data_IF_641234824327
#
_entry.id   IF_641234824327
#
_cell.length_a   1.000
_cell.length_b   1.000
_cell.length_c   1.000
_cell.angle_alpha   90.00
_cell.angle_beta   90.00
_cell.angle_gamma   90.00
#
_symmetry.space_group_name_H-M   'P 1'
#
loop_
_entity.id
_entity.type
_entity.pdbx_description
1 polymer ?
#
# COMPACT_ATOMS: atom_id res chain seq x y z
N UNK A 1 -3.07 22.18 1.55
CA UNK A 1 -2.30 22.43 0.30
C UNK A 1 -3.06 23.65 -0.23
N UNK A 2 -4.16 23.14 -0.82
CA UNK A 2 -4.82 24.29 -1.23
C UNK A 2 -5.72 25.40 -0.82
N UNK A 3 -6.44 25.23 0.18
CA UNK A 3 -6.77 26.03 0.79
C UNK A 3 -5.79 27.01 1.58
N UNK A 4 -4.77 26.27 2.13
CA UNK A 4 -3.76 27.12 2.57
C UNK A 4 -3.25 28.46 1.60
N UNK A 5 -3.14 27.75 -0.21
CA UNK A 5 -2.83 29.06 -1.04
C UNK A 5 -3.79 30.21 -1.41
N UNK A 6 -5.19 29.61 -1.05
CA UNK A 6 -6.10 30.27 -1.48
C UNK A 6 -6.18 31.60 -0.27
N UNK A 7 -5.82 30.89 0.88
CA UNK A 7 -5.57 32.10 2.01
C UNK A 7 -4.49 33.18 1.92
N UNK A 8 -3.42 32.57 1.07
CA UNK A 8 -2.32 33.59 0.61
C UNK A 8 -2.84 34.75 -0.44
N UNK A 9 -3.64 34.58 -1.18
CA UNK A 9 -3.93 34.91 -2.45
C UNK A 9 -4.27 36.62 -2.07
N UNK A 10 -3.76 37.97 -2.95
CA UNK A 10 -3.67 38.08 -2.79
C UNK A 10 -3.82 39.58 -4.50
N UNK A 11 -4.10 40.53 -3.93
CA UNK A 11 -4.65 41.51 -5.33
C UNK A 11 -2.91 41.42 -6.59
N UNK A 12 -3.51 41.45 -7.21
CA UNK A 12 -2.31 41.01 -8.52
C UNK A 12 -2.60 42.48 -9.66
N UNK A 13 -1.28 43.09 -10.22
CA UNK A 13 -1.34 43.80 -11.18
C UNK A 13 -0.74 43.38 -12.29
N UNK A 14 0.01 42.61 -12.45
CA UNK A 14 0.93 41.95 -13.67
C UNK A 14 -0.12 41.35 -14.46
N UNK A 15 -0.87 42.12 -15.63
CA UNK A 15 -1.89 41.52 -16.39
C UNK A 15 -1.24 40.44 -17.35
N UNK A 16 -0.39 39.73 -17.68
CA UNK A 16 0.11 38.70 -17.74
C UNK A 16 -0.15 37.68 -16.94
N UNK A 17 -0.14 37.92 -15.83
CA UNK A 17 0.03 36.74 -14.74
C UNK A 17 -1.67 36.70 -14.49
N UNK A 18 -2.36 37.63 -14.34
CA UNK A 18 -3.81 37.66 -14.30
C UNK A 18 -4.27 36.88 -15.29
N UNK A 19 -4.10 37.19 -16.50
CA UNK A 19 -4.86 36.46 -17.74
C UNK A 19 -4.60 34.74 -17.56
N UNK A 20 -3.57 34.75 -17.34
CA UNK A 20 -2.44 33.24 -17.28
C UNK A 20 -3.33 32.57 -15.80
N UNK A 21 -4.30 33.16 -15.26
CA UNK A 21 -4.60 32.26 -13.90
C UNK A 21 -6.20 32.64 -14.27
N UNK A 22 -6.49 33.33 -14.99
CA UNK A 22 -8.26 33.62 -15.45
C UNK A 22 -8.21 32.65 -16.33
N UNK A 23 -7.54 31.96 -17.31
CA UNK A 23 -7.48 31.24 -18.28
C UNK A 23 -7.77 29.84 -17.82
N UNK A 24 -6.90 29.71 -16.76
CA UNK A 24 -6.64 27.97 -15.98
C UNK A 24 -7.88 28.02 -15.35
N UNK A 25 -8.74 29.05 -14.20
CA UNK A 25 -9.41 29.27 -13.84
C UNK A 25 -10.65 28.71 -14.41
N UNK A 26 -11.16 29.64 -16.01
CA UNK A 26 -12.15 29.26 -16.67
C UNK A 26 -11.92 28.07 -17.63
N UNK A 27 -10.56 27.17 -18.01
CA UNK A 27 -10.69 25.98 -18.47
C UNK A 27 -11.48 24.81 -16.71
N UNK A 28 -10.72 25.23 -15.64
CA UNK A 28 -11.14 24.49 -14.61
C UNK A 28 -12.23 24.35 -14.23
N UNK A 29 -13.40 25.70 -14.53
CA UNK A 29 -14.34 25.44 -14.83
C UNK A 29 -15.35 24.54 -15.04
N UNK A 30 -14.73 25.03 -16.57
CA UNK A 30 -15.27 23.83 -17.89
C UNK A 30 -15.90 22.62 -17.19
N UNK A 31 -14.44 22.21 -16.85
CA UNK A 31 -14.63 20.96 -16.03
C UNK A 31 -15.42 20.16 -15.16
N UNK A 32 -15.85 21.02 -13.96
CA UNK A 32 -17.00 20.86 -13.39
C UNK A 32 -18.13 21.13 -13.87
N UNK A 33 -18.53 22.33 -15.13
CA UNK A 33 -20.03 22.12 -15.49
C UNK A 33 -19.94 21.03 -16.48
N UNK A 34 -18.98 20.33 -16.87
CA UNK A 34 -19.16 19.69 -17.88
C UNK A 34 -19.40 18.48 -17.17
N UNK A 35 -18.82 18.21 -16.37
CA UNK A 35 -19.05 17.01 -15.32
C UNK A 35 -17.73 15.89 -15.93
N UNK A 36 -16.89 16.73 -16.12
CA UNK A 36 -15.25 15.76 -16.85
C UNK A 36 -15.33 14.77 -15.69
N UNK A 37 -14.75 13.99 -16.46
CA UNK A 37 -14.20 12.53 -15.13
C UNK A 37 -12.86 12.63 -14.83
N UNK A 38 -12.18 13.81 -14.47
CA UNK A 38 -11.22 14.46 -13.66
C UNK A 38 -10.71 13.46 -12.08
N UNK A 39 -10.12 12.17 -12.46
CA UNK A 39 -10.58 11.52 -10.84
C UNK A 39 -9.02 12.49 -10.08
N UNK A 40 -9.59 13.02 -9.00
CA UNK A 40 -8.69 13.29 -7.49
C UNK A 40 -9.39 12.27 -6.64
N UNK A 41 -8.72 11.85 -6.44
CA UNK A 41 -9.18 10.91 -5.18
C UNK A 41 -8.79 11.29 -3.86
N UNK A 42 -7.43 10.87 -4.20
CA UNK A 42 -6.72 11.31 -2.75
C UNK A 42 -5.13 12.14 -2.62
N UNK A 43 -5.15 13.03 -1.95
CA UNK A 43 -3.92 13.59 -1.87
C UNK A 43 -3.06 13.46 -0.62
N UNK A 44 -2.00 13.28 -0.32
CA UNK A 44 -1.34 13.42 0.90
C UNK A 44 -0.08 14.50 0.83
N UNK A 45 -0.18 14.95 1.62
CA UNK A 45 1.09 15.94 1.91
C UNK A 45 2.96 15.06 1.72
N UNK A 46 3.18 14.46 0.45
CA UNK A 46 4.50 13.81 0.39
C UNK A 46 5.29 14.55 0.68
N UNK A 47 5.74 15.89 1.20
CA UNK A 47 7.29 16.49 0.71
C UNK A 47 7.82 16.06 2.16
N UNK A 48 7.44 16.05 3.34
CA UNK A 48 7.06 15.31 4.24
C UNK A 48 8.13 14.26 4.59
N UNK A 49 7.40 13.29 3.78
CA UNK A 49 7.92 12.10 3.45
C UNK A 49 9.17 12.08 2.73
N UNK A 50 8.90 12.75 1.85
CA UNK A 50 10.08 13.16 0.50
C UNK A 50 11.38 13.41 1.37
N UNK A 51 11.32 14.41 2.39
CA UNK A 51 12.46 15.32 3.05
C UNK A 51 12.80 14.12 4.00
N UNK A 52 12.06 12.89 4.95
CA UNK A 52 12.73 11.73 5.35
C UNK A 52 13.30 11.00 4.74
N UNK A 53 12.79 10.28 3.13
CA UNK A 53 14.18 9.74 3.15
C UNK A 53 15.26 10.55 1.98
N UNK A 54 15.60 11.46 2.14
CA UNK A 54 16.82 12.28 1.79
C UNK A 54 17.39 11.98 2.64
N UNK A 55 17.44 12.19 3.94
CA UNK A 55 18.42 11.49 5.30
C UNK A 55 19.19 10.03 4.98
N UNK A 56 20.37 9.96 5.39
CA UNK A 56 20.85 8.69 4.52
C UNK A 56 20.67 7.76 5.90
N UNK A 57 20.25 6.60 5.57
CA UNK A 57 19.62 5.58 6.50
C UNK A 57 18.77 5.42 6.92
N UNK A 58 17.49 6.57 6.53
CA UNK A 58 16.20 6.76 6.92
C UNK A 58 15.54 5.84 5.92
N UNK A 59 14.33 5.29 6.20
CA UNK A 59 13.25 4.45 4.96
C UNK A 59 11.77 4.78 5.39
N UNK A 60 11.02 4.35 4.41
CA UNK A 60 9.25 5.00 4.91
C UNK A 60 8.90 3.62 5.41
N UNK A 61 7.91 3.79 6.14
CA UNK A 61 7.39 2.73 6.83
C UNK A 61 6.45 2.50 5.82
N UNK A 62 5.60 1.08 5.63
CA UNK A 62 4.90 0.44 4.79
C UNK A 62 3.18 1.68 4.80
N UNK A 63 2.75 2.14 5.71
CA UNK A 63 1.78 2.96 5.75
C UNK A 63 1.85 4.63 4.84
N UNK A 64 3.35 4.72 5.88
CA UNK A 64 3.92 5.93 4.35
C UNK A 64 4.19 6.27 2.95
N UNK A 65 4.79 4.96 2.35
CA UNK A 65 5.12 4.85 0.97
C UNK A 65 3.35 4.52 0.49
N UNK A 66 2.71 4.09 1.49
CA UNK A 66 1.25 3.84 0.36
C UNK A 66 0.47 5.32 0.24
N UNK A 67 1.30 6.21 1.45
CA UNK A 67 0.60 7.56 1.39
C UNK A 67 1.32 8.10 -0.06
N UNK A 68 2.03 8.15 -0.45
CA UNK A 68 3.06 8.61 -1.61
C UNK A 68 2.60 7.85 -2.88
N UNK A 69 2.36 6.47 -2.75
CA UNK A 69 1.78 5.49 -4.00
C UNK A 69 0.33 6.34 -4.13
N UNK A 70 -0.50 6.41 -3.18
CA UNK A 70 -1.88 6.55 -3.28
C UNK A 70 -1.76 8.29 -3.77
N UNK A 71 -0.60 9.07 -3.63
CA UNK A 71 -1.08 10.82 -4.34
C UNK A 71 -0.30 10.31 -5.58
N UNK A 72 0.65 9.85 -5.95
CA UNK A 72 1.30 9.69 -7.43
C UNK A 72 0.28 9.57 -8.24
N UNK A 73 -0.60 8.38 -7.66
CA UNK A 73 -1.82 7.67 -8.54
C UNK A 73 -2.76 8.76 -9.01
N UNK A 74 -2.88 9.53 -8.13
CA UNK A 74 -3.62 10.53 -8.42
C UNK A 74 -2.98 11.74 -9.21
N UNK A 75 -1.31 11.76 -8.60
CA UNK A 75 -0.86 13.03 -10.12
C UNK A 75 -0.92 12.58 -11.39
N UNK A 76 -0.90 10.94 -11.74
CA UNK A 76 -0.64 10.11 -12.95
C UNK A 76 -1.90 10.15 -13.72
N UNK A 77 -3.09 9.75 -12.98
CA UNK A 77 -4.31 10.35 -13.42
C UNK A 77 -4.70 11.68 -14.23
N UNK A 78 -4.19 12.76 -13.17
CA UNK A 78 -4.45 14.34 -13.29
C UNK A 78 -4.01 14.49 -14.92
N UNK A 79 -2.53 13.79 -14.63
CA UNK A 79 -1.31 14.09 -15.93
C UNK A 79 -1.87 13.57 -17.27
N UNK A 80 -2.41 12.63 -17.24
CA UNK A 80 -2.97 11.35 -18.27
C UNK A 80 -4.09 12.77 -18.99
N UNK A 81 -5.06 12.83 -17.94
CA UNK A 81 -6.51 14.06 -18.18
C UNK A 81 -6.38 14.52 -18.85
N UNK A 82 -5.08 15.55 -18.81
CA UNK A 82 -5.17 16.77 -19.24
C UNK A 82 -4.33 16.09 -20.86
N UNK A 83 -3.17 15.54 -20.85
CA UNK A 83 -2.37 15.48 -21.99
C UNK A 83 -3.76 14.64 -23.43
N UNK A 84 -4.47 13.75 -22.28
CA UNK A 84 -5.88 13.29 -23.93
C UNK A 84 -6.38 14.52 -23.94
N UNK A 85 -6.33 15.75 -23.16
CA UNK A 85 -7.13 16.94 -23.56
C UNK A 85 -6.57 17.98 -23.92
N UNK A 86 -5.25 18.00 -24.28
CA UNK A 86 -4.29 19.33 -24.42
C UNK A 86 -4.97 20.28 -25.36
N UNK A 87 -5.71 20.33 -26.38
CA UNK A 87 -6.01 20.92 -27.31
C UNK A 87 -7.70 21.84 -26.80
N UNK A 88 -8.21 20.93 -25.78
CA UNK A 88 -9.38 21.51 -24.71
C UNK A 88 -9.06 22.77 -23.51
N UNK A 89 -7.89 21.69 -23.14
CA UNK A 89 -7.21 22.80 -22.13
C UNK A 89 -6.12 22.80 -21.64
N UNK A 90 -5.55 24.18 -22.75
CA UNK A 90 -4.06 24.14 -23.51
C UNK A 90 -3.39 25.08 -21.80
N UNK A 91 -4.14 25.82 -21.15
CA UNK A 91 -3.56 26.77 -20.25
C UNK A 91 -3.18 25.64 -18.53
N UNK A 92 -4.25 24.99 -18.85
CA UNK A 92 -3.74 23.98 -17.59
C UNK A 92 -3.00 22.91 -17.53
N UNK A 93 -2.91 21.97 -18.82
CA UNK A 93 -1.91 21.23 -19.70
C UNK A 93 -0.27 21.91 -19.60
N UNK A 94 0.02 23.11 -19.76
CA UNK A 94 1.23 24.04 -19.43
C UNK A 94 1.32 24.25 -18.13
N UNK A 95 0.60 23.83 -17.16
CA UNK A 95 1.33 23.26 -16.09
C UNK A 95 2.19 22.55 -15.81
N UNK A 96 2.06 21.71 -16.41
CA UNK A 96 3.36 20.16 -16.50
C UNK A 96 4.04 20.09 -17.26
N UNK A 97 4.18 21.16 -18.24
CA UNK A 97 5.21 20.93 -19.72
C UNK A 97 6.44 20.48 -19.50
N UNK A 98 7.10 20.98 -18.21
CA UNK A 98 8.71 20.93 -17.59
C UNK A 98 8.56 19.85 -16.79
N UNK A 99 7.29 19.26 -16.38
CA UNK A 99 7.61 17.87 -15.37
C UNK A 99 8.43 16.58 -15.57
N UNK A 100 9.54 16.36 -15.39
CA UNK A 100 10.02 14.99 -15.67
C UNK A 100 9.22 14.10 -14.76
N UNK A 101 8.37 12.86 -15.86
CA UNK A 101 7.18 11.97 -15.36
C UNK A 101 8.37 11.13 -15.26
N UNK A 102 8.76 10.56 -14.34
CA UNK A 102 9.22 9.22 -14.05
C UNK A 102 7.74 7.86 -13.72
N UNK A 103 7.57 7.04 -14.90
CA UNK A 103 6.40 6.18 -15.00
C UNK A 103 6.82 5.49 -14.40
N UNK A 104 8.00 4.28 -13.92
CA UNK A 104 8.11 3.59 -13.20
C UNK A 104 7.87 3.64 -12.21
N UNK A 105 8.24 4.72 -11.49
CA UNK A 105 7.78 5.02 -9.52
C UNK A 105 6.77 3.84 -9.09
N UNK A 106 5.65 3.96 -9.60
CA UNK A 106 4.36 3.21 -9.15
C UNK A 106 4.64 1.59 -9.35
N UNK A 107 4.95 1.47 -10.90
CA UNK A 107 5.37 -0.58 -10.45
C UNK A 107 6.53 -0.62 -9.70
N UNK A 108 7.53 0.28 -9.31
CA UNK A 108 8.46 0.02 -8.37
C UNK A 108 7.87 0.09 -6.97
N UNK A 109 6.61 1.26 -6.59
CA UNK A 109 6.63 0.99 -5.41
C UNK A 109 5.29 -0.42 -5.27
N UNK A 110 4.43 -0.69 -6.25
CA UNK A 110 3.53 -2.06 -6.64
C UNK A 110 4.77 -3.40 -6.56
N UNK A 111 5.87 -3.49 -6.80
CA UNK A 111 6.17 -4.51 -6.80
C UNK A 111 6.70 -4.66 -5.54
N UNK A 112 6.91 -3.54 -4.39
CA UNK A 112 7.08 -4.03 -2.98
C UNK A 112 6.31 -3.95 -2.02
N UNK A 113 4.72 -3.55 -2.00
CA UNK A 113 3.32 -2.91 -1.59
C UNK A 113 2.46 -3.62 -2.36
N UNK A 114 1.17 -4.20 -1.79
CA UNK A 114 0.20 -4.69 -2.22
C UNK A 114 -0.88 -3.45 -2.42
N UNK A 115 -2.23 -4.13 -3.13
CA UNK A 115 -3.15 -3.33 -3.14
C UNK A 115 -3.88 -2.54 -1.43
N UNK A 116 -3.46 -3.24 -0.48
CA UNK A 116 -3.63 -3.20 0.60
C UNK A 116 -2.25 -2.46 1.42
N UNK A 117 -1.64 -2.04 1.38
CA UNK A 117 -0.34 -1.15 1.58
C UNK A 117 0.28 -1.68 2.11
N UNK A 118 0.79 -3.10 2.31
CA UNK A 118 1.31 -4.10 2.69
C UNK A 118 2.46 -5.04 1.78
N UNK A 119 3.78 -4.94 2.79
CA UNK A 119 4.80 -5.39 2.35
C UNK A 119 4.65 -6.75 1.80
N UNK A 120 4.89 -7.13 0.35
CA UNK A 120 4.86 -8.41 -0.27
C UNK A 120 5.82 -9.00 -0.11
N UNK A 121 5.70 -10.35 0.18
CA UNK A 121 6.48 -11.76 0.47
C UNK A 121 7.82 -11.46 -0.35
N UNK A 122 7.73 -11.32 -1.80
CA UNK A 122 8.59 -11.23 -2.67
C UNK A 122 9.05 -9.93 -3.27
N UNK A 123 8.85 -8.76 -1.75
CA UNK A 123 9.39 -7.67 -2.76
C UNK A 123 11.28 -7.87 -2.51
N UNK A 124 11.51 -8.57 -1.48
CA UNK A 124 13.37 -9.11 -2.52
C UNK A 124 13.20 -10.68 -2.26
N UNK A 125 14.20 -10.62 -3.16
CA UNK A 125 14.42 -12.34 -3.21
C UNK A 125 14.86 -12.83 -1.98
N UNK A 126 15.72 -12.19 -1.09
CA UNK A 126 16.10 -12.63 0.29
C UNK A 126 14.53 -12.91 1.64
N UNK A 127 13.78 -11.67 0.82
CA UNK A 127 12.56 -11.58 1.85
C UNK A 127 11.63 -13.15 1.44
N UNK A 128 11.75 -13.30 0.36
CA UNK A 128 11.17 -14.86 -0.19
C UNK A 128 11.45 -15.41 0.21
N UNK A 129 12.70 -15.51 0.31
CA UNK A 129 13.15 -17.28 0.65
C UNK A 129 12.77 -16.77 2.23
N UNK A 130 13.27 -16.24 3.01
CA UNK A 130 12.98 -15.96 4.39
C UNK A 130 11.82 -16.45 4.96
N UNK A 131 10.10 -16.02 3.95
CA UNK A 131 9.33 -16.18 4.22
C UNK A 131 8.76 -17.70 3.64
N UNK A 132 9.34 -18.12 2.30
CA UNK A 132 8.90 -19.02 2.37
C UNK A 132 9.31 -20.01 3.22
N UNK A 133 10.83 -20.43 3.47
CA UNK A 133 10.99 -21.17 4.64
C UNK A 133 10.50 -21.23 5.72
N UNK A 134 10.21 -20.33 6.67
CA UNK A 134 9.12 -19.97 7.56
C UNK A 134 7.63 -20.82 6.84
N UNK A 135 7.32 -20.91 6.18
CA UNK A 135 5.85 -21.54 5.54
C UNK A 135 5.96 -22.36 5.33
N UNK A 136 7.50 -23.34 5.11
CA UNK A 136 7.35 -24.67 4.43
C UNK A 136 8.01 -25.03 5.80
N UNK A 137 8.34 -24.48 7.14
CA UNK A 137 8.61 -25.22 8.41
C UNK A 137 7.17 -25.07 9.32
N UNK A 138 6.44 -23.93 8.91
CA UNK A 138 5.12 -24.13 9.82
C UNK A 138 4.53 -25.47 8.74
N UNK A 139 4.48 -25.47 7.84
CA UNK A 139 3.69 -27.27 6.87
C UNK A 139 4.31 -28.04 7.63
N UNK A 140 5.38 -28.22 7.29
CA UNK A 140 5.80 -28.97 8.07
C UNK A 140 5.58 -29.98 9.65
N UNK A 141 6.00 -28.75 10.56
CA UNK A 141 4.85 -28.69 11.82
C UNK A 141 4.05 -28.96 11.78
N UNK A 142 2.79 -28.58 10.58
CA UNK A 142 1.40 -29.35 10.66
C UNK A 142 1.24 -30.28 10.14
N UNK A 143 1.85 -30.91 9.18
CA UNK A 143 1.70 -32.26 8.94
C UNK A 143 2.28 -33.16 9.48
N UNK A 144 2.93 -33.25 10.66
CA UNK A 144 3.80 -34.09 11.71
C UNK A 144 2.75 -33.86 12.96
N UNK A 145 1.58 -32.56 13.08
CA UNK A 145 0.73 -33.05 14.42
C UNK A 145 -0.52 -33.45 13.70
N UNK A 146 -0.57 -33.50 12.96
CA UNK A 146 -2.07 -33.70 12.28
C UNK A 146 -1.68 -35.54 11.95
N UNK A 147 -0.31 -35.76 11.77
CA UNK A 147 0.15 -37.73 11.79
C UNK A 147 -0.14 -38.04 13.03
N UNK A 148 0.07 -37.31 14.11
CA UNK A 148 0.45 -37.36 15.79
C UNK A 148 -1.14 -37.50 16.14
N UNK A 149 -1.63 -36.90 15.90
CA UNK A 149 -3.28 -36.24 15.71
C UNK A 149 -3.83 -37.44 15.38
N UNK A 150 -3.86 -37.93 14.19
CA UNK A 150 -4.91 -38.86 13.62
C UNK A 150 -4.13 -40.56 14.46
N UNK A 151 -3.05 -40.56 14.78
CA UNK A 151 -2.21 -41.77 15.29
C UNK A 151 -3.10 -41.93 16.84
N UNK A 152 -2.96 -40.64 17.57
CA UNK A 152 -3.68 -40.47 18.84
C UNK A 152 -5.21 -40.57 19.07
N UNK A 153 -6.14 -40.67 17.71
CA UNK A 153 -7.44 -40.64 17.67
C UNK A 153 -7.62 -42.14 17.08
N UNK A 154 -6.77 -43.06 16.68
CA UNK A 154 -7.42 -44.30 16.24
C UNK A 154 -6.84 -45.18 17.76
N UNK A 155 -5.89 -44.41 18.11
CA UNK A 155 -5.84 -45.57 19.91
C UNK A 155 -6.83 -45.40 20.67
N UNK A 156 -7.88 -44.03 20.29
CA UNK A 156 -8.87 -43.14 21.63
C UNK A 156 -8.11 -42.49 22.48
N UNK A 157 -6.77 -41.93 22.76
CA UNK A 157 -6.44 -41.27 23.58
C UNK A 157 -6.68 -39.67 23.75
N UNK A 158 -7.33 -39.10 22.78
CA UNK A 158 -7.64 -37.45 22.66
C UNK A 158 -8.55 -37.49 23.60
N UNK A 159 -8.73 -36.10 23.72
CA UNK A 159 -10.62 -35.55 24.63
C UNK A 159 -11.16 -35.15 23.79
N UNK A 160 -12.29 -34.71 23.92
CA UNK A 160 -13.32 -33.98 23.15
C UNK A 160 -12.69 -33.05 22.62
N UNK A 161 -12.21 -32.33 21.26
CA UNK A 161 -11.79 -31.29 20.83
C UNK A 161 -11.03 -31.59 19.25
N UNK A 162 -10.60 -30.60 18.91
CA UNK A 162 -9.75 -30.69 17.91
C UNK A 162 -8.50 -29.83 17.79
N UNK A 163 -7.19 -29.75 17.26
CA UNK A 163 -6.03 -29.51 17.27
C UNK A 163 -6.25 -27.70 17.43
N UNK A 164 -5.49 -27.04 18.25
CA UNK A 164 -5.20 -26.22 19.05
C UNK A 164 -3.98 -25.43 19.17
N UNK A 165 -4.50 -24.09 18.94
CA UNK A 165 -2.91 -23.39 18.99
C UNK A 165 -3.21 -22.49 20.95
N UNK A 166 -1.82 -23.15 21.63
CA UNK A 166 -1.61 -22.38 23.13
C UNK A 166 -0.28 -21.94 23.23
N UNK A 167 -0.44 -20.67 23.44
CA UNK A 167 1.12 -19.51 23.76
C UNK A 167 1.87 -19.81 22.85
N UNK A 168 1.14 -19.62 20.72
CA UNK A 168 2.04 -19.98 19.83
C UNK A 168 2.48 -21.08 19.83
N UNK A 169 1.97 -22.37 20.37
CA UNK A 169 2.49 -23.46 20.01
C UNK A 169 1.46 -24.75 19.83
N UNK A 170 1.47 -25.57 18.36
CA UNK A 170 0.34 -26.49 18.00
C UNK A 170 0.24 -27.67 19.90
N UNK A 171 -1.05 -27.76 19.77
CA UNK A 171 -1.21 -28.71 21.02
C UNK A 171 -2.48 -29.65 20.43
N UNK A 172 -1.85 -30.53 20.90
CA UNK A 172 -2.96 -31.97 21.18
C UNK A 172 -4.05 -31.97 22.31
N UNK A 173 -4.94 -32.37 22.27
CA UNK A 173 -5.77 -32.16 23.58
C UNK A 173 -5.60 -33.58 23.98
N UNK A 174 -5.56 -34.41 24.57
CA UNK A 174 -5.36 -35.52 25.31
C UNK A 174 -5.97 -36.25 26.85
N UNK A 175 -6.57 -36.72 27.12
CA UNK A 175 -7.01 -37.55 27.85
C UNK A 175 -6.36 -37.58 29.02
N UNK A 176 -6.90 -36.85 30.42
CA UNK A 176 -5.44 -36.74 31.45
C UNK A 176 -5.08 -38.10 31.90
N UNK A 177 -5.72 -39.76 31.40
CA UNK A 177 -5.16 -41.10 31.65
C UNK A 177 -4.23 -41.41 31.17
N UNK A 178 -4.23 -40.82 29.67
CA UNK A 178 -3.15 -40.67 28.71
C UNK A 178 -2.48 -40.11 28.19
N UNK A 179 -1.80 -38.91 29.16
CA UNK A 179 -1.19 -38.06 28.90
C UNK A 179 0.58 -38.54 29.26
N UNK A 180 0.63 -39.49 29.75
CA UNK A 180 2.19 -40.48 29.51
C UNK A 180 2.12 -41.32 28.46
N UNK A 181 0.97 -41.54 27.33
CA UNK A 181 1.43 -42.16 26.52
C UNK A 181 1.85 -41.23 24.91
N UNK A 182 1.87 -40.46 24.86
CA UNK A 182 3.02 -39.28 24.14
C UNK A 182 3.87 -38.73 24.96
N UNK A 183 4.72 -38.49 24.23
CA UNK A 183 5.91 -37.36 24.48
C UNK A 183 5.65 -36.00 24.21
N UNK A 184 5.57 -35.57 25.11
CA UNK A 184 5.67 -34.03 24.60
C UNK A 184 5.99 -32.63 25.89
N UNK A 185 5.81 -31.75 25.63
CA UNK A 185 5.39 -30.43 26.82
C UNK A 185 3.71 -30.55 27.16
N UNK A 186 3.75 -30.56 28.44
CA UNK A 186 2.57 -30.56 29.20
C UNK A 186 2.40 -29.03 29.99
#
# INVERSE_FOLDING_TARGET
MGQALVSKMQVMTKYDQINKFLRQTSEFKSILENQEPLQISTFFDIKILADKIKVEGSYLMEDELFQIYASLQTVFSVLRFFDERKEIYPNLEALFEHLPIEKDILKKIERVLDPKGKMKPNASAELQEITSAIAHGEQEVRKRMDSIYKMAQGKNWLADGSLTIRDGRMCIPILAENKRKLKGFI
#
